data_IF_743931988329
#
_entry.id   IF_743931988329
#
_cell.length_a   1.000
_cell.length_b   1.000
_cell.length_c   1.000
_cell.angle_alpha   90.00
_cell.angle_beta   90.00
_cell.angle_gamma   90.00
#
_symmetry.space_group_name_H-M   'P 1'
#
loop_
_entity.id
_entity.type
_entity.pdbx_description
1 polymer ?
#
# COMPACT_ATOMS: atom_id res chain seq x y z
N UNK A 1 5.70 -31.84 6.98
CA UNK A 1 7.46 -32.10 6.94
C UNK A 1 7.47 -31.75 8.47
N UNK A 2 8.07 -33.28 9.23
CA UNK A 2 8.39 -33.19 10.72
C UNK A 2 9.74 -31.96 10.81
N UNK A 3 9.45 -31.48 11.75
CA UNK A 3 10.52 -29.71 12.41
C UNK A 3 12.36 -30.94 12.81
N UNK A 4 13.02 -30.24 12.26
CA UNK A 4 14.56 -30.99 12.66
C UNK A 4 14.79 -30.50 13.78
N UNK A 5 15.68 -30.78 14.52
CA UNK A 5 16.30 -30.77 15.86
C UNK A 5 16.76 -29.15 16.50
N UNK A 6 17.16 -28.53 15.34
CA UNK A 6 17.10 -26.91 15.75
C UNK A 6 15.75 -26.20 15.67
N UNK A 7 15.03 -26.42 14.57
CA UNK A 7 13.89 -25.72 14.38
C UNK A 7 12.93 -25.94 15.90
N UNK A 8 12.87 -27.56 16.13
CA UNK A 8 12.33 -27.93 17.31
C UNK A 8 12.58 -27.01 18.62
N UNK A 9 13.43 -27.12 18.70
CA UNK A 9 14.25 -26.16 20.38
C UNK A 9 14.19 -24.85 19.65
N UNK A 10 14.13 -24.24 18.42
CA UNK A 10 13.70 -22.48 18.47
C UNK A 10 12.30 -22.82 18.74
N UNK A 11 11.26 -23.26 17.96
CA UNK A 11 9.98 -23.36 18.41
C UNK A 11 9.37 -23.27 19.88
N UNK A 12 10.54 -24.19 20.94
CA UNK A 12 10.57 -24.45 22.06
C UNK A 12 10.80 -22.60 22.95
N UNK A 13 11.90 -22.41 22.18
CA UNK A 13 12.03 -21.45 22.95
C UNK A 13 11.69 -19.59 22.74
N UNK A 14 11.33 -19.98 21.70
CA UNK A 14 10.22 -18.92 21.10
C UNK A 14 9.13 -18.52 21.60
N UNK A 15 8.44 -19.60 22.59
CA UNK A 15 7.28 -19.92 23.40
C UNK A 15 7.50 -19.34 24.59
N UNK A 16 8.88 -19.21 24.76
CA UNK A 16 8.93 -18.72 26.40
C UNK A 16 9.60 -17.40 26.51
N UNK A 17 9.74 -16.59 25.30
CA UNK A 17 10.97 -15.38 25.46
C UNK A 17 10.23 -14.51 24.85
N UNK A 18 9.05 -13.83 24.07
CA UNK A 18 8.17 -13.16 23.45
C UNK A 18 7.80 -12.20 24.24
N UNK A 19 8.63 -10.67 24.21
CA UNK A 19 8.25 -9.41 24.87
C UNK A 19 6.72 -8.80 23.86
N UNK A 20 6.12 -8.56 24.24
CA UNK A 20 4.85 -7.84 23.65
C UNK A 20 5.03 -6.21 23.32
N UNK A 21 5.56 -5.60 23.68
CA UNK A 21 6.46 -4.39 23.78
C UNK A 21 6.93 -3.85 22.85
N UNK A 22 7.60 -2.93 22.98
CA UNK A 22 9.07 -2.61 21.34
C UNK A 22 10.00 -3.71 21.15
N UNK A 23 9.81 -4.56 22.00
CA UNK A 23 10.99 -6.25 21.70
C UNK A 23 10.04 -6.90 20.79
N UNK A 24 8.89 -6.88 20.69
CA UNK A 24 8.07 -7.42 19.52
C UNK A 24 8.37 -7.22 17.85
N UNK A 25 9.33 -7.07 17.54
CA UNK A 25 9.98 -6.81 16.77
C UNK A 25 10.37 -8.20 15.56
N UNK A 26 10.25 -8.33 14.09
CA UNK A 26 11.02 -9.52 13.39
C UNK A 26 12.64 -9.58 13.78
N UNK A 27 13.20 -10.62 14.14
CA UNK A 27 14.36 -10.70 14.62
C UNK A 27 15.62 -10.00 13.33
N UNK A 28 16.65 -9.15 14.02
CA UNK A 28 17.37 -8.60 13.26
C UNK A 28 17.41 -9.66 12.63
N UNK A 29 18.41 -10.59 12.54
CA UNK A 29 19.13 -11.39 11.58
C UNK A 29 18.11 -11.95 10.30
N UNK A 30 17.01 -12.39 10.84
CA UNK A 30 16.02 -12.88 9.88
C UNK A 30 15.39 -11.52 8.74
N UNK A 31 15.26 -10.38 9.47
CA UNK A 31 14.86 -9.45 8.41
C UNK A 31 16.29 -8.76 8.27
N UNK A 32 16.79 -8.58 8.00
CA UNK A 32 17.81 -8.83 7.25
C UNK A 32 18.57 -9.84 6.41
N UNK A 33 18.43 -11.05 6.66
CA UNK A 33 18.36 -11.88 5.32
C UNK A 33 17.04 -11.63 4.30
N UNK A 34 16.39 -11.81 4.84
CA UNK A 34 14.86 -11.40 3.86
C UNK A 34 14.82 -10.02 3.12
N UNK A 35 15.85 -9.03 3.78
CA UNK A 35 15.63 -7.97 2.66
C UNK A 35 17.20 -7.06 1.87
N UNK A 36 17.92 -8.37 2.13
CA UNK A 36 19.30 -8.86 1.54
C UNK A 36 19.07 -8.33 -0.18
N UNK A 37 17.99 -9.38 -0.89
CA UNK A 37 18.59 -8.99 -2.03
C UNK A 37 17.03 -8.25 -2.87
N UNK A 38 16.45 -7.48 -1.77
CA UNK A 38 15.72 -6.54 -2.43
C UNK A 38 16.46 -5.40 -3.07
N UNK A 39 15.91 -4.62 -4.30
CA UNK A 39 16.55 -3.81 -4.86
C UNK A 39 15.49 -2.85 -5.40
N UNK A 40 15.01 -1.99 -4.11
CA UNK A 40 14.71 -1.03 -4.71
C UNK A 40 15.12 0.70 -5.29
N UNK A 41 14.81 1.00 -6.08
CA UNK A 41 15.06 2.00 -6.50
C UNK A 41 15.39 3.20 -6.13
N UNK A 42 16.58 3.65 -6.62
CA UNK A 42 17.31 4.95 -5.78
C UNK A 42 17.12 6.33 -6.34
N UNK A 43 17.12 6.91 -5.32
CA UNK A 43 16.72 8.62 -5.80
C UNK A 43 17.61 9.64 -5.10
N UNK A 44 18.09 10.80 -5.91
CA UNK A 44 18.94 11.43 -6.13
C UNK A 44 18.84 12.43 -4.43
N UNK A 45 17.79 12.44 -4.27
CA UNK A 45 16.73 13.07 -3.09
C UNK A 45 17.02 12.49 -1.63
N UNK A 46 16.97 10.95 -1.49
CA UNK A 46 17.20 10.03 -0.29
C UNK A 46 19.01 10.42 0.06
N UNK A 47 19.02 11.33 1.41
CA UNK A 47 20.06 11.71 1.52
C UNK A 47 20.58 10.47 2.69
N UNK A 48 19.61 9.99 3.10
CA UNK A 48 19.66 8.54 4.36
C UNK A 48 18.58 8.22 4.27
N UNK A 49 18.86 6.12 3.87
CA UNK A 49 17.81 5.76 3.62
C UNK A 49 18.28 4.01 3.73
N UNK A 50 18.11 3.13 2.66
CA UNK A 50 18.57 1.93 2.81
C UNK A 50 19.91 1.61 2.46
N UNK A 51 20.49 2.52 2.03
CA UNK A 51 21.69 2.35 1.37
C UNK A 51 22.83 2.32 2.42
N UNK A 52 22.52 3.50 3.52
CA UNK A 52 23.22 3.89 4.75
C UNK A 52 22.02 4.12 5.75
N UNK A 53 21.66 2.48 6.38
CA UNK A 53 20.98 2.74 7.39
C UNK A 53 20.99 3.33 8.60
N UNK A 54 19.95 4.35 9.21
CA UNK A 54 20.10 4.65 10.50
C UNK A 54 18.71 4.63 11.10
N UNK A 55 18.67 6.11 12.34
CA UNK A 55 17.09 5.69 12.79
C UNK A 55 15.98 6.33 12.46
N UNK A 56 16.28 7.23 11.29
CA UNK A 56 15.04 7.63 9.87
C UNK A 56 16.16 8.41 8.88
N UNK A 57 14.84 8.38 7.90
CA UNK A 57 15.00 8.57 6.66
C UNK A 57 15.54 10.02 6.38
N UNK A 58 16.49 10.49 5.61
CA UNK A 58 16.32 12.29 5.36
C UNK A 58 16.27 12.03 3.94
N UNK A 59 15.39 13.02 3.57
CA UNK A 59 14.35 13.02 2.01
C UNK A 59 14.54 14.55 1.84
N UNK A 60 15.14 14.90 0.81
CA UNK A 60 15.19 16.30 0.08
C UNK A 60 13.93 16.61 -0.35
N UNK A 61 13.31 17.90 -0.24
CA UNK A 61 12.11 18.29 -1.12
C UNK A 61 12.80 19.31 -1.80
N UNK A 62 12.13 19.08 -2.92
CA UNK A 62 13.16 19.89 -4.22
C UNK A 62 12.22 21.83 -4.03
N UNK A 63 13.19 22.93 -4.16
CA UNK A 63 12.92 24.09 -4.45
C UNK A 63 10.92 23.89 -5.65
N UNK A 64 10.38 24.46 -4.70
CA UNK A 64 9.38 24.28 -5.62
C UNK A 64 8.06 23.71 -5.87
N UNK A 65 8.49 22.96 -4.82
CA UNK A 65 7.37 21.33 -4.63
C UNK A 65 7.07 21.74 -3.08
N UNK A 66 5.84 21.34 -3.05
CA UNK A 66 5.22 20.83 -1.98
C UNK A 66 4.67 19.33 -1.57
N UNK A 67 4.84 18.90 -0.49
CA UNK A 67 4.82 17.45 0.13
C UNK A 67 3.48 17.23 0.01
N UNK A 68 3.13 15.95 -0.18
CA UNK A 68 2.14 15.41 0.15
C UNK A 68 2.33 13.65 0.22
N UNK A 69 1.94 13.40 1.91
CA UNK A 69 1.90 12.85 2.70
C UNK A 69 0.47 11.62 2.90
N UNK A 70 0.70 10.65 3.27
CA UNK A 70 -0.46 9.45 3.31
C UNK A 70 0.26 8.65 4.08
N UNK A 71 -0.40 7.59 4.72
CA UNK A 71 -0.22 6.44 5.42
C UNK A 71 -1.59 5.20 5.17
N UNK A 72 -1.25 4.27 4.74
CA UNK A 72 -2.28 3.27 4.69
C UNK A 72 -1.79 1.82 5.38
N UNK A 73 -2.95 1.44 6.37
CA UNK A 73 -2.36 0.18 6.60
C UNK A 73 -3.50 -0.72 6.83
N UNK A 74 -3.46 -2.35 6.47
CA UNK A 74 -4.73 -3.33 6.50
C UNK A 74 -3.87 -5.04 6.87
N UNK A 75 -4.84 -5.31 7.21
CA UNK A 75 -4.47 -6.53 7.85
C UNK A 75 -4.76 -7.80 5.82
N UNK A 76 -3.76 -9.03 5.77
CA UNK A 76 -3.73 -9.70 5.00
C UNK A 76 -5.35 -10.48 4.75
N UNK A 77 -5.66 -10.26 3.99
CA UNK A 77 -7.21 -10.83 3.21
C UNK A 77 -6.92 -11.81 2.16
N UNK A 78 -5.54 -12.02 1.90
CA UNK A 78 -5.44 -13.24 1.09
C UNK A 78 -3.84 -14.24 1.52
N UNK A 79 -3.72 -15.24 1.63
CA UNK A 79 -2.24 -15.71 2.27
C UNK A 79 -1.05 -15.87 1.10
N UNK A 80 -1.42 -15.36 0.18
CA UNK A 80 -0.52 -15.08 -0.92
C UNK A 80 0.06 -13.98 -0.31
N UNK A 81 1.75 -14.11 0.19
CA UNK A 81 2.01 -12.64 1.01
C UNK A 81 3.12 -11.82 -0.43
N UNK A 82 3.22 -12.70 -1.08
CA UNK A 82 3.73 -11.21 -2.71
C UNK A 82 2.87 -10.51 -3.32
N UNK A 83 1.37 -11.38 -3.80
CA UNK A 83 0.19 -10.70 -3.66
C UNK A 83 -0.25 -9.76 -2.89
N UNK A 84 0.24 -9.84 -1.76
CA UNK A 84 -0.35 -9.06 -0.85
C UNK A 84 0.04 -7.62 -0.77
N UNK A 85 1.89 -8.32 -0.37
CA UNK A 85 2.68 -7.11 -0.98
C UNK A 85 2.38 -5.83 -2.08
N UNK A 86 2.24 -6.64 -3.03
CA UNK A 86 1.57 -5.52 -4.19
C UNK A 86 0.53 -5.13 -3.79
N UNK A 87 -0.99 -5.53 -3.59
CA UNK A 87 -2.03 -4.97 -3.40
C UNK A 87 -1.80 -3.88 -2.29
N UNK A 88 -1.09 -3.79 -1.43
CA UNK A 88 -0.85 -2.76 -0.22
C UNK A 88 0.12 -1.60 -0.94
N UNK A 89 1.09 -2.11 -1.30
CA UNK A 89 1.60 -1.24 -2.27
C UNK A 89 0.93 -0.22 -3.35
N UNK A 90 0.39 -1.00 -4.45
CA UNK A 90 -0.86 -0.14 -4.82
C UNK A 90 -1.79 0.61 -4.11
N UNK A 91 -2.17 0.27 -3.06
CA UNK A 91 -3.37 0.75 -2.04
C UNK A 91 -2.71 2.17 -1.33
N UNK A 92 -1.45 2.38 -1.41
CA UNK A 92 -0.36 3.45 -0.33
C UNK A 92 -0.41 4.44 -1.21
N UNK A 93 -0.09 3.94 -2.20
CA UNK A 93 0.40 5.32 -3.72
C UNK A 93 -1.17 5.12 -4.38
N UNK A 94 -2.24 4.77 -3.96
CA UNK A 94 -3.52 5.09 -5.02
C UNK A 94 -3.75 6.32 -4.30
N UNK A 95 -3.85 6.92 -2.90
CA UNK A 95 -3.86 8.62 -2.27
C UNK A 95 -3.23 9.24 -3.28
N UNK A 96 -1.76 9.23 -3.11
CA UNK A 96 -0.70 10.20 -3.99
C UNK A 96 -1.21 10.33 -5.27
N UNK A 97 -2.04 9.31 -5.72
CA UNK A 97 -1.85 9.10 -7.69
C UNK A 97 -3.44 10.29 -7.63
N UNK A 98 -4.49 9.86 -6.73
CA UNK A 98 -5.84 10.52 -6.44
C UNK A 98 -5.27 12.42 -6.16
N UNK A 99 -4.27 12.17 -5.43
CA UNK A 99 -4.17 13.91 -4.87
C UNK A 99 -2.90 14.40 -6.55
N UNK A 100 -3.03 13.63 -7.56
CA UNK A 100 -2.14 13.83 -8.65
C UNK A 100 -0.84 14.19 -8.30
N UNK A 101 -0.04 13.42 -7.73
CA UNK A 101 1.22 13.96 -7.09
C UNK A 101 2.28 12.88 -7.65
N UNK A 102 3.33 13.03 -7.70
CA UNK A 102 4.51 11.76 -7.80
C UNK A 102 5.03 11.24 -6.52
N UNK A 103 4.57 9.93 -6.68
CA UNK A 103 5.19 9.66 -5.75
C UNK A 103 7.06 9.44 -5.68
N UNK A 104 7.59 10.03 -4.30
CA UNK A 104 8.71 9.35 -4.01
C UNK A 104 9.36 8.98 -2.93
N UNK A 105 9.26 8.43 -2.20
CA UNK A 105 9.17 7.53 -1.29
C UNK A 105 7.95 6.81 -0.25
N UNK A 106 9.17 5.75 0.14
CA UNK A 106 7.46 4.87 1.20
C UNK A 106 8.78 4.13 2.32
N UNK A 107 7.74 4.20 3.59
CA UNK A 107 8.86 3.29 4.95
C UNK A 107 7.37 2.41 4.96
N UNK A 108 7.95 1.32 5.14
CA UNK A 108 6.68 0.00 5.32
C UNK A 108 6.37 -0.17 6.80
N UNK A 109 5.30 -0.81 7.12
CA UNK A 109 4.55 -0.80 8.21
C UNK A 109 3.91 -2.02 8.46
N UNK A 110 4.87 -3.11 8.94
CA UNK A 110 4.69 -4.40 8.99
C UNK A 110 4.22 -5.31 10.24
N UNK A 111 2.83 -5.97 10.19
CA UNK A 111 2.85 -7.40 11.34
C UNK A 111 2.86 -8.32 10.59
N UNK A 112 3.90 -9.25 11.16
CA UNK A 112 3.95 -10.41 10.76
C UNK A 112 3.97 -11.27 11.64
N UNK A 113 3.31 -12.77 11.35
CA UNK A 113 2.95 -13.88 11.76
C UNK A 113 4.12 -14.07 12.58
N UNK A 114 4.08 -14.88 14.05
CA UNK A 114 5.18 -15.56 14.78
C UNK A 114 5.42 -16.74 14.12
N UNK A 115 6.38 -17.50 14.18
CA UNK A 115 6.91 -18.71 13.35
C UNK A 115 8.11 -18.91 13.50
N UNK A 116 8.44 -20.66 13.04
CA UNK A 116 10.20 -20.53 12.53
C UNK A 116 10.87 -19.76 12.07
N UNK A 117 11.94 -19.03 12.33
CA UNK A 117 12.55 -17.98 11.86
C UNK A 117 12.99 -18.05 10.14
N UNK A 118 12.87 -19.74 9.59
CA UNK A 118 12.75 -19.73 8.33
C UNK A 118 11.63 -19.29 7.23
N UNK A 119 10.62 -19.31 8.24
CA UNK A 119 8.64 -19.74 7.99
C UNK A 119 8.77 -17.67 7.57
N UNK A 120 9.51 -16.80 8.39
CA UNK A 120 9.01 -15.86 9.30
C UNK A 120 10.20 -14.61 7.93
N UNK A 121 11.31 -15.53 7.66
CA UNK A 121 12.49 -15.21 6.85
C UNK A 121 11.77 -15.22 4.92
N UNK A 122 10.83 -15.74 4.82
CA UNK A 122 10.21 -16.29 3.74
C UNK A 122 8.98 -15.33 3.15
N UNK A 123 7.91 -15.60 4.76
CA UNK A 123 6.82 -14.44 4.15
C UNK A 123 7.42 -12.84 4.47
N UNK A 124 8.34 -12.39 4.93
CA UNK A 124 8.87 -11.14 4.91
C UNK A 124 9.46 -11.20 3.13
N UNK A 125 10.38 -11.83 3.11
CA UNK A 125 10.90 -11.44 2.07
C UNK A 125 9.66 -11.76 0.49
N UNK A 126 9.17 -12.53 0.19
CA UNK A 126 7.92 -12.65 -0.62
C UNK A 126 6.95 -11.38 -0.85
N UNK A 127 6.69 -10.84 0.53
CA UNK A 127 5.84 -9.53 0.99
C UNK A 127 6.36 -8.34 0.53
N UNK A 128 7.64 -8.23 0.77
CA UNK A 128 8.27 -7.26 0.87
C UNK A 128 8.80 -6.99 -1.30
N UNK A 129 8.83 -8.07 -1.37
CA UNK A 129 9.54 -8.44 -2.77
C UNK A 129 8.46 -7.40 -4.04
N UNK A 130 6.86 -7.99 -3.53
CA UNK A 130 5.91 -8.16 -4.27
C UNK A 130 5.79 -5.96 -4.37
N UNK A 131 5.21 -6.14 -3.03
CA UNK A 131 5.49 -4.51 -2.76
C UNK A 131 6.59 -3.81 -3.15
N UNK A 132 7.75 -4.04 -3.38
CA UNK A 132 9.10 -3.31 -4.17
C UNK A 132 9.22 -3.05 -5.37
N UNK A 133 8.33 -4.16 -6.12
CA UNK A 133 7.54 -4.35 -7.43
C UNK A 133 7.12 -3.41 -7.98
N UNK A 134 6.00 -2.86 -7.52
CA UNK A 134 5.14 -2.12 -7.37
C UNK A 134 5.38 -0.28 -7.49
N UNK A 135 6.36 -0.18 -5.85
CA UNK A 135 6.79 0.79 -5.40
C UNK A 135 8.25 1.50 -6.70
N UNK A 136 8.86 0.43 -7.27
CA UNK A 136 10.11 0.46 -7.98
C UNK A 136 9.34 1.20 -9.80
N UNK A 137 8.48 0.52 -9.85
CA UNK A 137 7.37 0.51 -10.89
C UNK A 137 6.78 2.14 -10.87
N UNK A 138 6.25 2.86 -9.19
CA UNK A 138 5.88 3.63 -9.59
C UNK A 138 6.98 5.00 -9.48
N UNK A 139 8.28 4.62 -9.66
CA UNK A 139 9.51 5.17 -8.59
C UNK A 139 9.88 5.67 -7.58
N UNK A 140 9.08 5.04 -6.72
CA UNK A 140 9.13 4.87 -5.50
C UNK A 140 10.02 4.30 -4.83
N UNK A 141 11.33 5.30 -4.29
CA UNK A 141 12.11 4.51 -2.94
C UNK A 141 11.59 3.96 -1.69
N UNK A 142 11.46 2.46 -1.59
CA UNK A 142 11.47 2.39 -0.21
C UNK A 142 13.11 2.78 0.96
N UNK A 143 12.74 3.97 2.04
CA UNK A 143 13.93 3.94 2.18
C UNK A 143 13.49 3.52 3.42
N UNK A 144 13.24 2.99 4.24
CA UNK A 144 12.62 2.88 5.67
C UNK A 144 11.75 1.45 6.05
N UNK A 145 11.22 1.60 7.48
CA UNK A 145 10.26 0.91 7.81
C UNK A 145 10.63 0.50 9.18
N UNK A 146 9.10 -0.23 9.49
CA UNK A 146 9.22 -0.93 11.16
C UNK A 146 8.21 -2.33 10.94
N UNK A 147 8.71 -3.25 11.65
CA UNK A 147 8.50 -4.90 12.01
C UNK A 147 7.95 -5.04 12.86
N UNK A 148 6.92 -5.41 13.02
CA UNK A 148 6.02 -5.95 14.54
C UNK A 148 5.78 -7.61 14.28
N UNK A 149 5.86 -8.29 15.35
CA UNK A 149 5.55 -9.60 15.69
C UNK A 149 4.34 -9.58 15.61
N UNK A 150 2.99 -10.21 15.36
CA UNK A 150 1.43 -10.28 15.89
C UNK A 150 0.73 -11.44 15.19
N UNK A 151 -0.53 -11.59 15.53
CA UNK A 151 -1.10 -12.72 15.31
C UNK A 151 -1.38 -12.63 13.64
N UNK A 152 -1.99 -11.40 13.05
CA UNK A 152 -2.44 -11.00 11.65
C UNK A 152 -0.94 -10.65 10.71
N UNK A 153 -1.21 -11.20 9.44
CA UNK A 153 0.11 -10.60 8.88
C UNK A 153 -0.96 -8.92 8.11
N UNK A 154 -0.28 -8.21 8.42
CA UNK A 154 -0.30 -6.82 8.12
C UNK A 154 0.37 -6.13 7.36
N UNK A 155 0.48 -5.31 6.58
CA UNK A 155 1.06 -4.59 5.21
C UNK A 155 0.42 -3.09 5.24
N UNK A 156 1.45 -2.10 5.45
CA UNK A 156 0.96 -0.48 4.99
C UNK A 156 2.40 0.19 4.46
N UNK A 157 2.64 1.26 4.69
CA UNK A 157 3.12 2.06 3.90
C UNK A 157 3.02 3.58 4.17
N UNK A 158 3.68 4.58 4.69
CA UNK A 158 3.64 5.68 4.78
C UNK A 158 4.17 6.01 3.22
N UNK A 159 3.33 6.88 2.48
CA UNK A 159 4.17 7.58 1.12
C UNK A 159 3.79 8.91 1.04
N UNK A 160 5.17 9.40 0.75
CA UNK A 160 5.78 10.55 0.14
C UNK A 160 5.31 10.91 -1.14
N UNK A 161 4.58 12.03 -1.98
CA UNK A 161 5.33 12.37 -3.37
C UNK A 161 5.18 14.23 -2.92
N UNK A 162 4.71 14.29 -4.25
CA UNK A 162 5.37 15.88 -4.14
C UNK A 162 4.09 16.51 -5.20
N UNK A 163 3.85 17.62 -5.02
CA UNK A 163 2.94 17.91 -6.36
C UNK A 163 4.02 19.85 -6.50
N UNK A 164 3.23 20.39 -7.44
CA UNK A 164 3.56 21.61 -7.31
C UNK A 164 3.48 22.99 -6.91
N UNK A 165 4.45 24.05 -5.99
CA UNK A 165 4.00 24.86 -5.17
C UNK A 165 2.99 25.50 -5.41
N UNK A 166 2.19 25.88 -3.95
CA UNK A 166 1.04 26.71 -4.09
C UNK A 166 -0.33 25.69 -4.74
N UNK A 167 -0.31 24.43 -4.62
CA UNK A 167 -1.50 23.56 -4.34
C UNK A 167 -2.40 23.56 -5.70
N UNK A 168 -2.17 24.26 -6.57
CA UNK A 168 -2.62 24.39 -7.70
C UNK A 168 -2.71 23.13 -8.55
N UNK A 169 -1.77 22.22 -8.38
CA UNK A 169 -1.74 20.92 -9.50
C UNK A 169 -2.63 20.01 -8.65
N UNK A 170 -2.86 20.25 -7.64
CA UNK A 170 -3.50 19.14 -6.49
C UNK A 170 -4.61 18.71 -7.08
N UNK A 171 -4.83 17.46 -6.92
CA UNK A 171 -6.63 16.79 -7.49
C UNK A 171 -6.92 16.60 -6.00
N UNK A 172 -8.50 18.16 -5.84
CA UNK A 172 -8.69 17.56 -4.23
C UNK A 172 -9.99 16.81 -4.36
N UNK A 173 -10.34 16.61 -3.79
CA UNK A 173 -12.33 15.78 -3.89
C UNK A 173 -12.77 16.63 -4.00
N UNK A 174 -12.98 18.07 -3.94
CA UNK A 174 -13.97 18.91 -4.27
C UNK A 174 -13.87 19.67 -5.86
N UNK A 175 -14.23 20.14 -6.08
CA UNK A 175 -14.51 20.93 -7.98
C UNK A 175 -15.24 20.67 -8.46
N UNK A 176 -16.41 19.72 -8.22
CA UNK A 176 -17.26 18.88 -8.78
C UNK A 176 -18.46 20.05 -9.09
N UNK A 177 -18.94 19.99 -10.40
CA UNK A 177 -19.84 21.06 -11.02
C UNK A 177 -20.80 20.10 -11.72
N UNK A 178 -22.08 21.03 -11.48
CA UNK A 178 -23.29 20.53 -12.55
C UNK A 178 -22.85 20.16 -13.80
N UNK A 179 -23.68 19.17 -14.78
CA UNK A 179 -23.07 18.75 -16.10
C UNK A 179 -21.61 18.12 -16.18
N UNK A 180 -20.68 17.93 -15.33
CA UNK A 180 -19.64 16.82 -15.94
C UNK A 180 -20.41 15.77 -15.09
N UNK A 181 -19.41 14.87 -15.65
CA UNK A 181 -19.49 13.27 -15.57
C UNK A 181 -18.59 12.51 -14.57
N UNK A 182 -19.44 11.82 -14.02
CA UNK A 182 -18.29 10.69 -13.04
C UNK A 182 -17.80 9.36 -14.12
N UNK A 183 -16.20 9.45 -14.09
CA UNK A 183 -15.56 8.46 -14.59
C UNK A 183 -14.46 7.14 -13.30
N UNK A 184 -14.87 6.21 -13.70
CA UNK A 184 -14.64 4.82 -13.05
C UNK A 184 -13.40 4.74 -13.69
N UNK A 185 -12.27 4.31 -12.98
CA UNK A 185 -11.12 3.50 -13.40
C UNK A 185 -11.13 1.97 -13.68
N UNK A 186 -11.45 1.35 -12.51
CA UNK A 186 -11.44 0.67 -11.76
C UNK A 186 -13.43 -0.54 -11.79
N UNK A 187 -13.62 -1.63 -11.54
CA UNK A 187 -15.05 -2.33 -10.95
C UNK A 187 -14.93 -1.92 -10.30
N UNK A 188 -15.97 -2.02 -9.28
CA UNK A 188 -16.69 -1.94 -8.00
C UNK A 188 -17.02 -3.44 -7.80
N UNK A 189 -16.78 -4.07 -6.36
CA UNK A 189 -17.24 -4.69 -5.65
C UNK A 189 -16.08 -6.09 -5.19
N UNK A 190 -15.15 -5.43 -5.04
CA UNK A 190 -13.73 -6.37 -4.09
C UNK A 190 -14.02 -6.70 -2.71
N UNK A 191 -14.91 -5.64 -1.96
CA UNK A 191 -15.19 -6.41 -0.85
C UNK A 191 -16.51 -6.98 -0.97
N UNK A 192 -17.39 -7.31 -1.57
CA UNK A 192 -18.20 -8.41 -1.53
C UNK A 192 -18.01 -9.60 -1.66
N UNK A 193 -16.60 -9.97 -2.92
CA UNK A 193 -16.09 -11.33 -3.43
C UNK A 193 -15.01 -11.59 -2.07
N UNK A 194 -14.56 -11.05 -1.62
CA UNK A 194 -13.56 -11.36 -0.42
C UNK A 194 -14.42 -11.60 1.06
N UNK A 195 -15.95 -11.02 1.21
CA UNK A 195 -16.44 -11.49 2.37
C UNK A 195 -17.24 -12.82 1.91
N UNK A 196 -17.38 -13.14 0.69
CA UNK A 196 -17.65 -14.48 -0.06
C UNK A 196 -16.51 -15.21 -0.02
N UNK A 197 -15.67 -15.17 0.07
CA UNK A 197 -14.08 -16.00 -0.46
C UNK A 197 -13.94 -16.69 1.21
N UNK A 198 -14.29 -15.55 2.29
CA UNK A 198 -13.85 -16.24 3.57
C UNK A 198 -14.88 -16.78 3.97
N UNK A 199 -15.97 -17.27 3.32
CA UNK A 199 -17.37 -18.37 3.72
C UNK A 199 -16.91 -19.14 3.22
N UNK A 200 -16.19 -19.10 2.03
CA UNK A 200 -15.92 -20.60 1.12
C UNK A 200 -17.15 -20.22 -0.39
N UNK A 201 -17.86 -19.34 -0.31
CA UNK A 201 -18.43 -18.89 -1.50
C UNK A 201 -18.65 -18.38 -2.44
N UNK A 202 -17.07 -17.84 -2.91
CA UNK A 202 -16.57 -17.07 -4.17
C UNK A 202 -16.39 -18.21 -4.68
N UNK A 203 -16.23 -18.36 -6.08
CA UNK A 203 -15.37 -18.90 -6.95
C UNK A 203 -13.63 -18.36 -7.65
N UNK A 204 -12.76 -19.38 -7.31
CA UNK A 204 -11.44 -18.78 -7.37
C UNK A 204 -11.59 -17.82 -8.80
N UNK A 205 -11.56 -17.80 -9.88
CA UNK A 205 -11.43 -16.99 -10.67
C UNK A 205 -12.15 -15.77 -10.56
N UNK A 206 -13.34 -15.36 -9.06
CA UNK A 206 -13.73 -14.10 -9.28
C UNK A 206 -12.74 -13.56 -8.16
N UNK A 207 -11.88 -14.13 -7.77
CA UNK A 207 -10.58 -13.61 -6.68
C UNK A 207 -9.56 -13.57 -7.34
N UNK A 208 -9.04 -14.39 -8.53
CA UNK A 208 -8.14 -14.08 -9.39
C UNK A 208 -8.61 -12.78 -9.67
N UNK A 209 -9.55 -12.69 -10.92
CA UNK A 209 -10.04 -11.01 -11.05
C UNK A 209 -9.98 -10.00 -10.18
N UNK A 210 -10.10 -9.92 -9.19
CA UNK A 210 -10.57 -8.75 -8.37
C UNK A 210 -9.06 -9.20 -7.91
N UNK A 211 -8.06 -9.55 -7.67
CA UNK A 211 -6.41 -9.27 -7.02
C UNK A 211 -5.97 -8.58 -8.37
N UNK A 212 -6.31 -9.50 -9.59
CA UNK A 212 -5.40 -8.67 -10.47
C UNK A 212 -6.05 -7.06 -10.94
N UNK A 213 -7.29 -6.63 -10.77
CA UNK A 213 -7.94 -5.63 -10.36
C UNK A 213 -7.01 -4.57 -9.43
N UNK A 214 -6.59 -5.07 -8.68
CA UNK A 214 -6.25 -4.38 -7.05
C UNK A 214 -4.53 -4.09 -7.34
N UNK A 215 -4.31 -5.11 -7.84
CA UNK A 215 -2.57 -5.05 -8.14
C UNK A 215 -2.09 -4.16 -9.51
N UNK A 216 -3.28 -3.42 -10.22
CA UNK A 216 -2.82 -2.56 -11.03
C UNK A 216 -3.10 -1.23 -10.72
N UNK A 217 -1.57 -0.36 -11.21
CA UNK A 217 -1.30 0.49 -10.45
C UNK A 217 -2.37 1.84 -11.07
N UNK A 218 -3.00 2.97 -9.94
CA UNK A 218 -3.93 3.85 -10.15
C UNK A 218 -2.77 5.18 -10.96
N UNK A 219 -1.66 4.93 -11.27
CA UNK A 219 -0.74 6.19 -12.02
C UNK A 219 -1.15 6.74 -13.17
N UNK A 220 -1.31 5.66 -14.26
CA UNK A 220 -1.66 6.14 -15.68
C UNK A 220 -3.09 6.88 -15.66
N UNK A 221 -4.28 6.08 -14.88
CA UNK A 221 -5.47 6.59 -14.77
C UNK A 221 -5.59 8.03 -14.13
N UNK A 222 -5.11 8.56 -13.19
CA UNK A 222 -4.55 9.76 -12.74
C UNK A 222 -3.81 10.35 -13.78
N UNK A 223 -2.66 10.13 -14.33
CA UNK A 223 -2.48 11.05 -15.43
C UNK A 223 -3.16 11.28 -16.38
N UNK A 224 -3.72 10.57 -17.02
CA UNK A 224 -4.95 11.05 -17.93
C UNK A 224 -6.10 11.76 -17.59
N UNK A 225 -6.34 12.09 -16.02
CA UNK A 225 -7.91 12.77 -15.28
C UNK A 225 -6.91 13.83 -15.30
N UNK A 226 -5.48 13.98 -15.01
CA UNK A 226 -4.93 15.19 -14.91
C UNK A 226 -4.75 16.11 -16.59
N UNK A 227 -4.25 15.52 -17.26
CA UNK A 227 -3.63 15.77 -18.45
C UNK A 227 -5.40 16.31 -18.82
N UNK A 228 -6.36 15.64 -18.79
CA UNK A 228 -7.80 16.44 -19.66
C UNK A 228 -8.39 17.07 -18.66
N UNK A 229 -7.86 17.63 -17.87
CA UNK A 229 -8.66 18.39 -16.77
C UNK A 229 -9.48 18.48 -15.52
N UNK A 230 -9.25 16.85 -15.17
CA UNK A 230 -10.32 16.70 -14.37
C UNK A 230 -10.73 17.36 -12.70
N UNK A 231 -11.74 17.87 -12.28
CA UNK A 231 -11.92 19.09 -11.81
C UNK A 231 -12.02 18.65 -10.04
N UNK A 232 -11.79 17.05 -9.64
CA UNK A 232 -12.47 16.65 -8.47
C UNK A 232 -11.62 15.08 -9.10
N UNK A 233 -10.72 14.91 -7.89
CA UNK A 233 -10.40 13.36 -7.86
C UNK A 233 -10.21 12.83 -6.43
N UNK A 234 -10.55 11.21 -6.34
CA UNK A 234 -10.74 10.50 -5.44
C UNK A 234 -10.56 8.99 -5.81
N UNK A 235 -9.43 8.37 -5.36
CA UNK A 235 -9.68 6.70 -5.28
C UNK A 235 -10.78 6.24 -4.56
N UNK A 236 -11.07 4.94 -5.14
CA UNK A 236 -12.18 4.28 -4.21
C UNK A 236 -11.76 2.89 -3.14
N UNK A 237 -11.85 3.66 -1.80
CA UNK A 237 -11.48 2.28 -0.83
C UNK A 237 -12.57 1.81 0.06
N UNK A 238 -12.14 1.81 1.32
CA UNK A 238 -13.00 1.35 2.03
C UNK A 238 -14.27 1.79 2.30
N UNK A 239 -14.64 2.91 1.99
CA UNK A 239 -16.03 3.75 2.24
C UNK A 239 -16.96 3.07 1.46
N UNK A 240 -16.20 2.60 0.38
CA UNK A 240 -17.17 1.98 -1.38
C UNK A 240 -17.60 3.34 -1.88
N UNK A 241 -18.30 3.30 -2.96
CA UNK A 241 -18.78 4.24 -4.45
C UNK A 241 -19.39 5.60 -3.62
N UNK A 242 -20.41 4.92 -3.08
CA UNK A 242 -20.88 5.89 -2.47
C UNK A 242 -20.70 7.36 -1.00
N UNK A 243 -19.73 6.66 -0.17
CA UNK A 243 -19.09 7.27 1.02
C UNK A 243 -18.41 7.91 -0.10
N UNK A 244 -17.67 7.83 -0.89
CA UNK A 244 -16.48 8.59 -1.53
C UNK A 244 -17.80 9.50 -2.53
N UNK A 245 -18.32 9.43 -2.83
CA UNK A 245 -19.04 10.18 -3.77
C UNK A 245 -19.82 11.60 -3.11
N UNK A 246 -19.98 11.06 -1.26
CA UNK A 246 -20.62 12.17 -0.32
C UNK A 246 -19.37 13.15 0.06
N UNK A 247 -18.21 12.44 0.23
CA UNK A 247 -16.98 13.81 0.26
C UNK A 247 -16.64 14.24 -0.91
N UNK A 248 -17.46 13.93 -1.78
CA UNK A 248 -17.18 15.18 -3.27
C UNK A 248 -17.88 16.21 -3.59
N UNK A 249 -19.19 15.41 -3.26
CA UNK A 249 -20.82 16.00 -3.31
C UNK A 249 -20.47 17.29 -2.31
N UNK A 250 -20.45 16.90 -1.82
CA UNK A 250 -20.64 17.74 -0.07
C UNK A 250 -19.80 19.26 -0.26
N UNK A 251 -18.92 19.23 -0.36
CA UNK A 251 -17.51 20.56 -0.44
C UNK A 251 -17.53 21.41 -1.77
N UNK A 252 -18.34 20.09 -3.02
CA UNK A 252 -19.06 21.27 -4.23
C UNK A 252 -20.41 21.68 -4.33
N UNK A 253 -20.94 21.32 -3.47
CA UNK A 253 -22.64 21.58 -3.19
C UNK A 253 -23.39 21.17 -4.54
N UNK A 254 -23.22 20.02 -4.49
CA UNK A 254 -23.75 18.99 -5.87
C UNK A 254 -24.71 17.93 -5.69
N UNK A 255 -25.04 17.53 -6.19
CA UNK A 255 -25.80 16.00 -5.75
C UNK A 255 -24.87 15.27 -7.15
N UNK A 256 -25.09 14.30 -7.09
CA UNK A 256 -24.65 12.76 -8.51
C UNK A 256 -25.62 11.72 -8.89
N UNK A 257 -25.94 11.82 -9.96
CA UNK A 257 -26.55 10.44 -10.48
C UNK A 257 -25.61 9.69 -11.08
N UNK A 258 -26.41 8.28 -10.63
CA UNK A 258 -25.32 7.04 -11.21
C UNK A 258 -26.58 6.48 -11.74
N UNK A 259 -26.32 6.40 -12.87
CA UNK A 259 -27.03 5.00 -14.00
C UNK A 259 -26.00 3.58 -13.42
N UNK A 260 -26.83 3.03 -12.94
CA UNK A 260 -26.51 0.94 -12.48
C UNK A 260 -26.61 0.32 -13.82
N UNK A 261 -26.84 1.06 -14.84
CA UNK A 261 -27.34 0.02 -16.62
C UNK A 261 -26.36 0.77 -17.13
N UNK A 262 -25.42 1.74 -17.03
CA UNK A 262 -24.41 1.99 -17.81
C UNK A 262 -23.33 0.61 -18.26
#
# INVERSE_FOLDING_TARGET
MALNEEESAQAISALAMRCGGCGAKVGATVLSRALATLQPVERSEVLVGLHAPDDAAVVRIPTGKDAVHTIDFFRAFIDDPYVFGKVAANHALGDIFAMGAEAQTATAVATVPQGLEAKVEDTVYQMMRGAVEVLNEAGCALVGGHTGEGSELALGFAVNGLIDAGGASALTKGGLHPGQVLILTKPIGTGTLFAAHARLGARGRWIDAALASMCQSNRQGASCLREHGATACTDLTGFGLLGHLVEMTRPSEVDAEIDLTA
#
